data_IF_870748279048
#
_entry.id   IF_870748279048
#
_cell.length_a   1.000
_cell.length_b   1.000
_cell.length_c   1.000
_cell.angle_alpha   90.00
_cell.angle_beta   90.00
_cell.angle_gamma   90.00
#
_symmetry.space_group_name_H-M   'P 1'
#
loop_
_entity.id
_entity.type
_entity.pdbx_description
1 polymer ?
#
# COMPACT_ATOMS: atom_id res chain seq x y z
N UNK A 1 21.52 13.02 -13.28
CA UNK A 1 20.73 12.05 -12.83
C UNK A 1 18.71 12.46 -13.62
N UNK A 2 18.46 11.94 -14.61
CA UNK A 2 17.14 12.94 -14.75
C UNK A 2 16.37 11.88 -14.56
N UNK A 3 15.12 13.28 -14.20
CA UNK A 3 13.94 12.81 -13.89
C UNK A 3 13.15 11.72 -15.23
N UNK A 4 12.87 10.66 -15.22
CA UNK A 4 12.18 10.02 -16.15
C UNK A 4 10.48 10.32 -16.55
N UNK A 5 10.18 10.98 -15.28
CA UNK A 5 8.67 11.11 -15.05
C UNK A 5 7.78 12.42 -16.23
N UNK A 6 8.97 13.47 -16.72
CA UNK A 6 8.85 14.71 -17.25
C UNK A 6 8.36 14.50 -18.91
N UNK A 7 8.34 13.17 -19.29
CA UNK A 7 8.18 13.36 -20.79
C UNK A 7 7.09 12.39 -21.31
N UNK A 8 6.58 11.63 -20.48
CA UNK A 8 4.76 11.29 -20.45
C UNK A 8 3.56 11.48 -20.15
N UNK A 9 2.68 11.89 -20.66
CA UNK A 9 1.51 12.59 -19.80
C UNK A 9 0.80 13.52 -20.41
N UNK A 10 1.40 14.30 -21.77
CA UNK A 10 0.51 15.37 -22.62
C UNK A 10 -0.40 14.68 -23.44
N UNK A 11 -1.24 13.99 -23.22
CA UNK A 11 -2.00 13.46 -24.52
C UNK A 11 -3.18 13.89 -23.81
N UNK A 12 -4.25 14.80 -24.68
CA UNK A 12 -5.70 14.68 -24.25
C UNK A 12 -6.20 13.72 -24.94
N UNK A 13 -7.15 13.22 -24.19
CA UNK A 13 -7.94 12.49 -24.43
C UNK A 13 -9.26 13.11 -23.58
N UNK A 14 -10.09 14.26 -24.53
CA UNK A 14 -11.04 14.86 -24.68
C UNK A 14 -11.96 13.66 -25.70
N UNK A 15 -12.51 12.86 -25.76
CA UNK A 15 -13.29 12.13 -26.45
C UNK A 15 -14.76 11.59 -25.87
N UNK A 16 -15.65 11.90 -26.51
CA UNK A 16 -17.08 12.32 -25.92
C UNK A 16 -17.79 10.45 -26.16
N UNK A 17 -18.42 10.46 -24.84
CA UNK A 17 -18.89 8.81 -24.51
C UNK A 17 -20.28 9.18 -23.67
N UNK A 18 -21.24 9.99 -23.90
CA UNK A 18 -22.66 10.09 -23.39
C UNK A 18 -22.93 8.84 -24.46
N UNK A 19 -23.14 7.20 -23.23
CA UNK A 19 -23.71 6.41 -23.05
C UNK A 19 -24.59 6.00 -21.60
N UNK A 20 -25.51 7.12 -21.63
CA UNK A 20 -27.15 6.36 -20.82
C UNK A 20 -27.60 5.78 -21.34
N UNK A 21 -27.32 4.44 -20.94
CA UNK A 21 -28.18 3.20 -20.96
C UNK A 21 -28.89 3.03 -20.20
N UNK A 22 -30.02 3.86 -19.70
CA UNK A 22 -31.05 3.29 -18.71
C UNK A 22 -31.54 1.52 -19.34
N UNK A 23 -31.01 0.59 -18.47
CA UNK A 23 -32.24 -0.02 -18.26
C UNK A 23 -31.86 -0.94 -17.18
N UNK A 24 -33.70 -0.87 -16.35
CA UNK A 24 -33.80 -2.06 -15.10
C UNK A 24 -35.19 -2.15 -15.37
N UNK A 25 -35.40 -3.63 -16.55
CA UNK A 25 -36.77 -3.97 -16.76
C UNK A 25 -36.36 -5.21 -15.81
N UNK A 26 -36.43 -5.03 -14.62
CA UNK A 26 -37.19 -6.48 -13.81
C UNK A 26 -37.73 -7.48 -14.80
N UNK A 27 -37.94 -8.81 -15.14
CA UNK A 27 -38.82 -9.82 -15.18
C UNK A 27 -38.52 -11.06 -14.39
N UNK A 28 -39.20 -11.10 -13.37
CA UNK A 28 -39.31 -12.23 -12.31
C UNK A 28 -39.97 -13.17 -13.10
N UNK A 29 -39.55 -14.70 -13.40
CA UNK A 29 -40.25 -15.79 -13.91
C UNK A 29 -39.49 -17.33 -12.95
N UNK A 30 -40.88 -17.76 -12.18
CA UNK A 30 -40.75 -18.56 -11.07
C UNK A 30 -40.18 -20.15 -11.67
N UNK A 31 -39.66 -20.90 -10.47
CA UNK A 31 -39.56 -22.26 -10.36
C UNK A 31 -40.56 -22.92 -11.12
N UNK A 32 -39.97 -23.75 -11.57
CA UNK A 32 -40.82 -25.07 -11.84
C UNK A 32 -39.56 -26.57 -12.31
N UNK A 33 -38.98 -27.53 -12.31
CA UNK A 33 -39.83 -28.86 -11.71
C UNK A 33 -38.24 -29.44 -10.95
N UNK A 34 -38.46 -30.36 -9.87
CA UNK A 34 -37.58 -31.05 -9.31
C UNK A 34 -38.16 -32.25 -10.16
N UNK A 35 -38.01 -32.84 -11.11
CA UNK A 35 -37.91 -34.46 -11.69
C UNK A 35 -37.18 -35.36 -11.49
N UNK A 36 -37.80 -36.02 -10.05
CA UNK A 36 -36.95 -37.27 -10.34
C UNK A 36 -37.01 -38.17 -11.50
N UNK A 37 -36.01 -39.03 -11.36
CA UNK A 37 -36.13 -40.65 -11.74
C UNK A 37 -34.09 -40.92 -12.03
N UNK A 38 -34.10 -41.72 -10.69
CA UNK A 38 -34.10 -42.61 -10.07
C UNK A 38 -33.36 -43.89 -11.45
N UNK A 39 -31.83 -44.37 -10.57
CA UNK A 39 -31.60 -45.78 -10.98
C UNK A 39 -30.16 -46.08 -11.93
N UNK A 40 -29.53 -46.24 -11.57
CA UNK A 40 -28.14 -47.03 -12.33
C UNK A 40 -26.93 -45.90 -12.45
N UNK A 41 -26.09 -45.47 -11.38
CA UNK A 41 -24.59 -45.41 -12.34
C UNK A 41 -23.51 -46.27 -11.23
N UNK A 42 -23.78 -47.21 -11.08
CA UNK A 42 -22.51 -48.31 -10.79
C UNK A 42 -21.27 -47.96 -10.82
N UNK A 43 -20.66 -46.97 -10.34
CA UNK A 43 -19.46 -45.92 -10.32
C UNK A 43 -18.99 -46.12 -8.95
N UNK A 44 -18.31 -47.23 -8.05
CA UNK A 44 -17.40 -46.81 -7.23
C UNK A 44 -16.11 -48.05 -7.21
N UNK A 45 -15.24 -46.66 -7.91
CA UNK A 45 -13.47 -46.79 -7.27
C UNK A 45 -13.08 -45.71 -8.05
N UNK A 46 -13.23 -44.58 -8.38
CA UNK A 46 -12.73 -43.37 -9.13
C UNK A 46 -12.76 -42.13 -7.96
N UNK A 47 -12.94 -42.37 -6.74
CA UNK A 47 -13.34 -41.29 -5.68
C UNK A 47 -12.30 -41.42 -4.62
N UNK A 48 -10.96 -41.96 -4.73
CA UNK A 48 -10.21 -42.19 -3.88
C UNK A 48 -8.92 -41.41 -4.08
N UNK A 49 -8.84 -39.99 -4.82
CA UNK A 49 -7.38 -38.59 -4.87
C UNK A 49 -8.43 -37.86 -4.00
N UNK A 50 -8.52 -37.94 -3.08
CA UNK A 50 -8.73 -36.95 -2.08
C UNK A 50 -9.06 -35.66 -2.67
N UNK A 51 -10.18 -34.82 -1.94
CA UNK A 51 -10.75 -33.70 -1.61
C UNK A 51 -10.27 -33.17 -0.45
N UNK A 52 -9.09 -33.20 -0.04
CA UNK A 52 -8.88 -32.60 1.72
C UNK A 52 -9.57 -31.22 1.64
N UNK A 53 -10.20 -30.98 2.49
CA UNK A 53 -10.89 -29.62 2.79
C UNK A 53 -9.54 -29.35 4.10
N UNK A 54 -8.66 -29.05 3.00
CA UNK A 54 -7.49 -27.91 3.40
C UNK A 54 -8.78 -26.58 4.74
N UNK A 55 -9.73 -26.69 5.36
CA UNK A 55 -10.24 -25.97 6.40
C UNK A 55 -8.38 -24.76 7.04
N UNK A 56 -8.28 -24.13 5.54
CA UNK A 56 -7.44 -22.66 6.01
C UNK A 56 -7.75 -22.10 7.43
N UNK A 57 -6.66 -22.46 8.46
CA UNK A 57 -6.99 -21.37 9.96
C UNK A 57 -7.73 -20.24 9.22
N UNK A 58 -8.67 -19.63 9.83
CA UNK A 58 -9.27 -18.26 9.85
C UNK A 58 -8.15 -17.52 9.95
N UNK A 59 -8.02 -16.53 8.97
CA UNK A 59 -6.65 -15.75 8.75
C UNK A 59 -7.03 -14.93 10.19
N UNK A 60 -6.05 -15.67 11.38
CA UNK A 60 -6.16 -14.78 12.41
C UNK A 60 -6.28 -12.88 11.66
N UNK A 61 -6.86 -12.17 12.59
CA UNK A 61 -6.74 -10.56 12.60
C UNK A 61 -5.42 -10.45 12.49
N UNK A 62 -4.20 -10.17 11.51
CA UNK A 62 -3.53 -9.55 11.60
C UNK A 62 -4.10 -8.24 11.49
N UNK A 63 -4.27 -7.80 12.79
CA UNK A 63 -3.92 -6.47 12.72
C UNK A 63 -2.99 -5.66 12.09
N UNK A 64 -2.96 -5.33 10.99
CA UNK A 64 -1.59 -4.63 10.62
C UNK A 64 -0.77 -3.62 11.26
N UNK A 65 -0.53 -3.78 11.65
CA UNK A 65 0.28 -3.14 13.20
C UNK A 65 -0.02 -1.58 12.59
N UNK A 66 -0.81 -0.80 13.36
CA UNK A 66 -1.13 0.81 13.02
C UNK A 66 -0.29 1.45 13.92
N UNK A 67 1.14 2.42 13.46
CA UNK A 67 1.19 3.10 14.90
C UNK A 67 0.39 4.75 14.46
N UNK A 68 -0.40 5.54 15.47
CA UNK A 68 -0.88 6.76 15.14
C UNK A 68 0.16 7.47 14.30
N UNK A 69 -0.28 8.32 13.28
CA UNK A 69 0.79 9.07 12.70
C UNK A 69 0.38 10.50 12.89
N UNK A 70 1.51 11.69 13.38
CA UNK A 70 1.55 12.98 13.48
C UNK A 70 0.22 13.59 12.80
N UNK A 71 -0.46 14.39 14.20
CA UNK A 71 -1.34 15.52 13.17
C UNK A 71 -0.47 16.50 12.26
N UNK A 72 -1.55 16.44 11.08
CA UNK A 72 -0.70 17.49 10.24
C UNK A 72 -1.29 17.91 8.63
N UNK A 73 -0.91 18.49 7.92
CA UNK A 73 -1.53 18.53 6.40
C UNK A 73 -1.20 17.51 5.98
N UNK A 74 -1.93 16.32 5.19
CA UNK A 74 -1.28 15.54 4.44
C UNK A 74 -1.46 14.46 5.14
N UNK A 75 -1.61 14.25 6.28
CA UNK A 75 -1.61 13.31 7.23
C UNK A 75 -2.57 12.09 6.83
N UNK A 76 -3.81 12.39 6.60
CA UNK A 76 -4.68 11.44 5.63
C UNK A 76 -4.65 10.92 4.62
N UNK A 77 -3.59 12.19 4.04
CA UNK A 77 -3.72 11.29 2.40
C UNK A 77 -1.99 10.48 2.03
N UNK A 78 -1.36 10.92 3.27
CA UNK A 78 -0.13 10.03 3.57
C UNK A 78 -0.75 8.47 3.84
N UNK A 79 -1.08 8.10 5.13
CA UNK A 79 -1.96 6.97 5.37
C UNK A 79 -2.79 6.72 4.55
N UNK A 80 -3.99 7.06 3.47
CA UNK A 80 -4.31 6.39 2.49
C UNK A 80 -3.29 5.89 1.73
N UNK A 81 -2.89 6.23 1.11
CA UNK A 81 -1.64 6.41 -0.12
C UNK A 81 -0.53 4.75 0.51
N UNK A 82 0.14 5.00 1.90
CA UNK A 82 1.33 4.28 2.19
C UNK A 82 0.68 3.16 2.52
N UNK A 83 -0.60 3.25 3.58
CA UNK A 83 -0.98 2.19 3.95
C UNK A 83 -1.80 1.21 2.98
N UNK A 84 -1.47 1.43 1.57
CA UNK A 84 -2.71 0.42 0.49
C UNK A 84 -2.07 -0.69 0.43
N UNK A 85 -0.78 -1.42 1.15
CA UNK A 85 -0.28 -2.57 0.45
C UNK A 85 0.46 -3.07 2.25
N UNK A 86 0.85 -2.05 3.28
CA UNK A 86 1.42 -2.68 4.53
C UNK A 86 0.57 -1.64 5.56
N UNK A 87 0.74 -2.13 6.77
CA UNK A 87 0.64 -1.02 8.03
C UNK A 87 1.28 0.29 7.91
N UNK A 88 1.04 1.35 8.68
CA UNK A 88 1.68 2.59 9.04
C UNK A 88 3.01 2.45 9.70
N UNK A 89 3.14 1.27 10.46
CA UNK A 89 4.07 0.88 11.29
C UNK A 89 5.56 0.81 10.89
N UNK A 90 5.60 0.88 9.45
CA UNK A 90 6.14 0.32 8.59
C UNK A 90 7.11 1.34 8.15
N UNK A 91 6.24 2.54 7.77
CA UNK A 91 7.05 3.98 7.39
C UNK A 91 7.21 5.13 8.55
N UNK A 92 5.90 4.55 9.76
CA UNK A 92 6.51 5.42 10.93
C UNK A 92 7.88 5.43 12.00
N UNK A 93 8.06 4.07 11.42
CA UNK A 93 9.84 4.07 12.42
C UNK A 93 10.92 4.81 11.47
N UNK A 94 10.49 4.86 10.25
CA UNK A 94 11.75 5.36 8.88
C UNK A 94 12.28 6.95 9.56
N UNK A 95 13.21 7.53 9.05
CA UNK A 95 13.70 8.37 9.53
C UNK A 95 14.38 8.47 7.65
N UNK A 96 14.07 9.69 7.18
CA UNK A 96 14.44 9.95 5.40
C UNK A 96 14.74 11.61 5.33
N UNK A 97 15.56 11.83 4.66
CA UNK A 97 15.63 12.93 3.59
C UNK A 97 14.71 13.40 2.95
N UNK A 98 14.22 14.55 2.35
CA UNK A 98 12.85 14.55 1.18
C UNK A 98 13.14 13.92 -0.15
N UNK A 99 14.53 14.10 -0.32
CA UNK A 99 15.24 12.90 -1.31
C UNK A 99 15.28 11.40 -1.43
N UNK A 100 15.25 10.90 -0.12
CA UNK A 100 15.37 9.50 0.00
C UNK A 100 13.45 8.92 0.11
N UNK A 101 13.02 10.10 0.83
CA UNK A 101 11.50 9.75 0.64
C UNK A 101 10.95 9.67 -0.76
N UNK A 102 11.34 10.80 -1.58
CA UNK A 102 10.78 10.58 -3.01
C UNK A 102 11.41 9.05 -3.59
N UNK A 103 12.53 8.60 -3.30
CA UNK A 103 12.52 7.24 -4.01
C UNK A 103 11.91 6.38 -3.56
N UNK A 104 11.47 6.63 -2.39
CA UNK A 104 11.03 5.89 -1.26
C UNK A 104 9.00 5.55 -2.16
N UNK A 105 8.53 6.72 -2.27
CA UNK A 105 7.37 7.02 -3.17
C UNK A 105 7.34 6.29 -4.47
N UNK A 106 8.66 6.67 -5.46
CA UNK A 106 8.48 6.52 -6.63
C UNK A 106 8.58 4.86 -7.02
N UNK A 107 9.38 4.03 -5.83
CA UNK A 107 9.49 2.69 -5.72
C UNK A 107 8.09 2.00 -5.41
N UNK A 108 7.14 2.60 -4.50
CA UNK A 108 5.47 2.06 -4.33
C UNK A 108 5.16 2.26 -5.32
N UNK A 109 5.37 3.65 -6.12
CA UNK A 109 4.16 3.86 -7.85
C UNK A 109 5.28 2.97 -8.55
N UNK A 110 5.72 2.11 -8.90
CA UNK A 110 6.35 1.30 -9.71
C UNK A 110 5.77 -0.17 -9.44
N UNK A 111 5.43 -0.14 -7.78
CA UNK A 111 4.61 -1.46 -7.57
C UNK A 111 3.09 -1.46 -7.70
N UNK A 112 2.25 -0.23 -7.66
CA UNK A 112 1.05 -0.33 -8.37
C UNK A 112 0.35 0.75 -7.12
N UNK A 113 1.13 1.73 -6.94
CA UNK A 113 0.73 2.98 -6.07
C UNK A 113 0.03 3.66 -7.40
N UNK A 114 -0.69 4.67 -7.06
CA UNK A 114 -1.37 5.36 -7.98
C UNK A 114 -1.99 6.69 -7.60
N UNK A 115 -1.28 7.69 -7.80
CA UNK A 115 -1.60 9.03 -6.77
C UNK A 115 -0.99 10.17 -8.09
N UNK A 116 -1.99 11.31 -7.77
CA UNK A 116 -1.27 12.72 -8.52
C UNK A 116 0.16 13.39 -8.40
N UNK A 117 0.58 13.77 -9.24
CA UNK A 117 1.59 14.68 -9.09
C UNK A 117 1.70 15.71 -7.60
N UNK A 118 0.49 15.99 -7.47
CA UNK A 118 0.28 16.89 -6.38
C UNK A 118 0.10 16.68 -5.27
N UNK A 119 -1.01 15.37 -5.32
CA UNK A 119 -0.41 14.55 -3.67
C UNK A 119 0.68 13.79 -3.52
N UNK A 120 1.28 13.26 -4.46
CA UNK A 120 2.77 12.96 -4.12
C UNK A 120 3.87 14.12 -3.58
N UNK A 121 3.48 15.19 -4.08
CA UNK A 121 4.29 16.69 -3.40
C UNK A 121 3.92 16.44 -1.89
N UNK A 122 2.12 16.41 -1.56
CA UNK A 122 1.95 16.63 -0.53
C UNK A 122 2.73 15.42 0.46
N UNK A 123 2.46 14.30 0.00
CA UNK A 123 2.92 13.20 0.80
C UNK A 123 4.00 13.18 1.14
N UNK A 124 5.23 13.47 0.23
CA UNK A 124 6.48 13.85 0.40
C UNK A 124 6.67 14.59 0.99
N UNK A 125 5.76 15.66 1.55
CA UNK A 125 6.12 17.03 2.77
C UNK A 125 5.84 16.78 3.85
N UNK A 126 4.63 16.21 3.84
CA UNK A 126 4.25 15.60 4.78
C UNK A 126 5.36 14.58 5.85
N UNK A 127 6.07 13.50 5.08
CA UNK A 127 7.14 12.03 5.36
C UNK A 127 8.03 12.90 5.54
N UNK A 128 8.48 14.40 5.29
CA UNK A 128 9.92 15.28 5.71
C UNK A 128 9.67 15.46 6.99
N UNK A 129 8.48 16.18 7.06
CA UNK A 129 8.11 17.30 8.03
C UNK A 129 7.92 16.17 9.30
N UNK A 130 7.56 15.05 9.54
CA UNK A 130 7.13 14.26 10.37
C UNK A 130 8.16 13.16 10.81
N UNK A 131 8.77 12.43 9.62
CA UNK A 131 9.72 11.54 9.51
C UNK A 131 11.29 11.86 8.78
N UNK A 132 11.38 13.32 8.78
CA UNK A 132 12.61 13.65 8.32
C UNK A 132 13.80 13.33 9.70
N UNK A 133 15.73 13.33 8.61
CA UNK A 133 16.18 12.62 9.73
C UNK A 133 16.61 13.46 11.01
N UNK A 134 16.26 15.23 10.89
CA UNK A 134 16.22 16.12 12.00
C UNK A 134 14.65 15.80 12.27
N UNK A 135 14.02 15.26 12.14
CA UNK A 135 12.33 15.28 12.54
C UNK A 135 12.56 14.39 14.17
N UNK A 136 12.61 15.44 14.94
CA UNK A 136 12.68 15.22 16.57
C UNK A 136 11.55 13.91 16.28
N UNK A 137 11.43 12.51 17.25
CA UNK A 137 10.64 11.51 17.57
C UNK A 137 10.10 12.20 18.22
N UNK A 138 8.53 11.68 17.77
CA UNK A 138 7.73 12.24 19.12
C UNK A 138 7.77 11.76 20.31
N UNK A 139 8.25 12.75 21.25
CA UNK A 139 8.97 12.15 22.82
C UNK A 139 7.96 11.91 23.20
N UNK A 140 7.62 10.59 24.18
CA UNK A 140 7.56 10.88 25.63
C UNK A 140 8.53 11.01 26.58
N UNK A 141 8.48 11.67 27.54
CA UNK A 141 9.07 12.52 28.45
C UNK A 141 10.88 11.73 28.48
N UNK A 142 11.75 12.66 27.99
CA UNK A 142 13.29 12.43 27.65
C UNK A 142 13.68 11.42 28.35
N UNK A 143 14.61 10.47 27.79
CA UNK A 143 16.01 9.76 28.20
C UNK A 143 17.00 10.61 27.29
N UNK A 144 17.84 11.17 28.09
CA UNK A 144 18.86 11.91 27.47
C UNK A 144 19.81 10.90 26.60
N UNK A 145 20.08 11.25 25.04
CA UNK A 145 21.31 10.73 24.31
C UNK A 145 22.58 11.17 24.85
N UNK A 146 23.15 9.76 24.71
CA UNK A 146 24.93 9.78 25.22
C UNK A 146 25.61 10.64 24.24
N UNK A 147 26.68 11.24 24.75
CA UNK A 147 27.65 11.75 23.50
C UNK A 147 27.92 11.37 22.34
N UNK A 148 27.93 11.85 21.15
CA UNK A 148 28.81 11.20 20.36
C UNK A 148 30.04 11.80 20.10
N UNK A 149 30.79 10.60 20.09
CA UNK A 149 32.38 10.49 19.90
C UNK A 149 32.38 10.64 18.78
N UNK A 150 33.42 12.20 17.69
CA UNK A 150 33.55 12.35 17.04
C UNK A 150 35.10 11.49 16.69
N UNK A 151 35.20 10.63 16.34
CA UNK A 151 36.84 10.24 15.53
C UNK A 151 37.36 10.88 14.39
N UNK A 152 37.44 11.95 14.54
CA UNK A 152 38.69 12.45 13.35
C UNK A 152 40.39 12.23 14.27
N UNK A 153 40.65 11.27 13.22
CA UNK A 153 42.34 11.22 13.44
C UNK A 153 42.51 9.81 12.80
N UNK A 154 42.93 9.88 11.22
CA UNK A 154 44.84 9.61 10.91
C UNK A 154 44.83 10.30 9.78
N UNK A 155 44.99 11.06 9.60
CA UNK A 155 46.37 11.59 9.08
C UNK A 155 46.98 10.22 8.85
N UNK A 156 47.74 10.25 7.65
CA UNK A 156 48.73 9.12 7.12
C UNK A 156 49.56 9.97 6.02
N UNK A 157 50.32 10.93 6.85
CA UNK A 157 51.01 12.00 6.09
C UNK A 157 52.39 11.08 6.13
N UNK A 158 53.06 11.27 4.76
CA UNK A 158 54.53 10.93 4.55
C UNK A 158 54.55 8.84 4.50
N UNK A 159 55.55 8.58 3.62
CA UNK A 159 56.48 9.31 3.08
C UNK A 159 56.60 8.21 1.04
#
# INVERSE_FOLDING_TARGET
MINRYKVVGRMLFAVAGVCLLTLPVHAASATTASGARRLLDLTPMLRALQTSPQASPPAGNSKTSAIALPDGDGMELTKKLCSGCHGTDVFARQRHDRAHWNQIIDNMMSKGMDASDDDLEKVATYLTAHFGEDAQPATPPAATPPPSVSNASMSHIAR
#
